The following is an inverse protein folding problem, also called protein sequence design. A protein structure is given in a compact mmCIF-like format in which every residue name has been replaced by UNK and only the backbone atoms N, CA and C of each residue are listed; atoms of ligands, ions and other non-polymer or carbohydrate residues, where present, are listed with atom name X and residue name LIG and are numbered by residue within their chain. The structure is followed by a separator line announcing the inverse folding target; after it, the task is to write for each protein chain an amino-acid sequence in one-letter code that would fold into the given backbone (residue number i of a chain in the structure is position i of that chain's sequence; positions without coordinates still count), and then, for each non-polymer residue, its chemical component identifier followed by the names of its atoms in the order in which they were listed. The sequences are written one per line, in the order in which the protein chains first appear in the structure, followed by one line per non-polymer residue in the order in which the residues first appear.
data_IF_208685104893
#
_entry.id   IF_208685104893
#
_cell.length_a   1.000
_cell.length_b   1.000
_cell.length_c   1.000
_cell.angle_alpha   90.00
_cell.angle_beta   90.00
_cell.angle_gamma   90.00
#
_symmetry.space_group_name_H-M   'P 1'
#
loop_
_entity.id
_entity.type
_entity.pdbx_description
1 polymer ?
#
# COMPACT_ATOMS: atom_id res chain seq x y z
N UNK A 1 -19.23 -10.12 -6.64
CA UNK A 1 -19.24 -10.38 -5.24
C UNK A 1 -19.76 -11.61 -4.97
N UNK A 2 -21.31 -12.24 -5.41
CA UNK A 2 -22.02 -13.35 -4.56
C UNK A 2 -21.01 -14.65 -5.17
N UNK A 3 -20.19 -14.33 -6.54
CA UNK A 3 -19.77 -15.08 -7.13
C UNK A 3 -18.90 -16.14 -6.41
N UNK A 4 -18.05 -15.76 -5.74
CA UNK A 4 -17.04 -16.10 -5.42
C UNK A 4 -17.15 -17.39 -3.86
N UNK A 5 -18.61 -16.85 -3.02
CA UNK A 5 -19.54 -17.17 -1.79
C UNK A 5 -20.11 -18.57 -2.74
N UNK A 6 -20.42 -18.99 -4.05
CA UNK A 6 -20.54 -19.67 -4.23
C UNK A 6 -20.01 -21.10 -4.72
N UNK A 7 -18.63 -20.78 -4.88
CA UNK A 7 -17.51 -21.76 -5.18
C UNK A 7 -16.65 -22.23 -3.54
N UNK A 8 -16.52 -21.12 -3.16
CA UNK A 8 -15.56 -21.52 -1.72
C UNK A 8 -16.33 -20.60 -0.61
N UNK A 9 -16.65 -21.99 0.07
CA UNK A 9 -17.21 -21.50 1.66
C UNK A 9 -16.21 -20.87 2.97
N UNK A 10 -14.91 -20.71 1.82
CA UNK A 10 -14.30 -19.73 2.86
C UNK A 10 -14.11 -18.08 2.04
N UNK A 11 -14.29 -17.04 2.55
CA UNK A 11 -13.61 -15.65 2.25
C UNK A 11 -12.32 -15.70 2.51
N UNK A 12 -11.43 -15.64 1.30
CA UNK A 12 -10.12 -15.20 1.45
C UNK A 12 -9.84 -14.55 2.47
N UNK A 13 -8.51 -14.73 3.26
CA UNK A 13 -7.86 -13.23 4.57
C UNK A 13 -7.12 -12.62 3.80
N UNK A 14 -6.66 -12.80 2.48
CA UNK A 14 -5.95 -11.75 1.68
C UNK A 14 -6.44 -11.20 0.94
N UNK A 15 -6.53 -10.15 0.30
CA UNK A 15 -7.10 -9.35 -0.07
C UNK A 15 -6.36 -9.76 -1.55
N UNK A 16 -5.66 -9.99 -1.95
CA UNK A 16 -4.67 -10.46 -3.76
C UNK A 16 -5.51 -11.94 -3.49
N UNK A 17 -5.28 -12.66 -3.09
CA UNK A 17 -6.45 -13.81 -3.39
C UNK A 17 -7.37 -13.79 -3.91
N UNK A 18 -8.77 -12.95 -2.68
CA UNK A 18 -9.70 -12.58 -3.33
C UNK A 18 -9.68 -12.23 -4.68
N UNK A 19 -8.96 -10.90 -5.28
CA UNK A 19 -8.84 -9.98 -6.21
C UNK A 19 -8.43 -11.15 -7.30
N UNK A 20 -7.17 -11.76 -7.21
CA UNK A 20 -6.60 -13.02 -8.40
C UNK A 20 -8.20 -14.20 -8.21
N UNK A 21 -8.83 -14.31 -7.70
CA UNK A 21 -10.32 -15.18 -7.98
C UNK A 21 -11.31 -14.49 -8.39
N UNK A 22 -11.36 -13.41 -7.98
CA UNK A 22 -12.72 -12.73 -8.52
C UNK A 22 -12.32 -12.16 -10.26
N UNK A 23 -11.19 -12.14 -10.36
CA UNK A 23 -10.51 -11.76 -12.01
C UNK A 23 -10.25 -13.37 -12.97
N UNK A 24 -10.14 -14.62 -12.13
CA UNK A 24 -10.64 -15.78 -12.60
C UNK A 24 -11.81 -16.42 -13.00
N UNK A 25 -12.78 -15.76 -11.72
CA UNK A 25 -14.40 -16.04 -12.38
C UNK A 25 -14.98 -15.26 -12.80
N UNK A 26 -14.41 -13.81 -13.35
CA UNK A 26 -15.01 -13.02 -14.56
C UNK A 26 -14.46 -13.38 -15.54
N UNK A 27 -13.36 -13.75 -15.66
CA UNK A 27 -11.93 -14.12 -17.20
C UNK A 27 -13.06 -15.07 -17.37
N UNK A 28 -13.43 -16.49 -16.77
CA UNK A 28 -13.99 -17.98 -17.03
C UNK A 28 -14.77 -17.68 -17.62
N UNK A 29 -16.17 -17.38 -16.91
CA UNK A 29 -17.37 -17.86 -16.11
C UNK A 29 -18.32 -16.99 -15.52
N UNK A 30 -18.47 -15.46 -16.07
CA UNK A 30 -19.80 -14.57 -15.57
C UNK A 30 -21.14 -14.92 -15.99
N UNK A 31 -21.32 -15.33 -17.33
CA UNK A 31 -22.21 -15.45 -17.85
C UNK A 31 -22.56 -17.62 -17.66
N UNK A 32 -21.70 -18.21 -17.85
CA UNK A 32 -22.18 -20.02 -17.86
C UNK A 32 -23.29 -19.66 -16.76
N UNK A 33 -23.32 -19.71 -15.50
CA UNK A 33 -24.15 -19.71 -14.80
C UNK A 33 -25.58 -19.37 -14.70
N UNK A 34 -25.86 -18.42 -15.68
CA UNK A 34 -27.05 -17.90 -15.82
C UNK A 34 -27.90 -19.17 -17.18
N UNK A 35 -27.35 -20.16 -17.47
CA UNK A 35 -28.00 -20.86 -18.55
C UNK A 35 -27.60 -21.31 -19.49
N UNK A 36 -26.21 -20.93 -19.85
CA UNK A 36 -25.34 -21.37 -20.61
C UNK A 36 -24.96 -20.49 -21.74
N UNK A 37 -25.24 -19.45 -21.74
CA UNK A 37 -24.66 -18.63 -22.61
C UNK A 37 -23.15 -18.18 -22.13
N UNK A 38 -22.19 -18.64 -23.28
CA UNK A 38 -20.84 -18.27 -22.98
C UNK A 38 -20.16 -17.18 -23.81
N UNK A 39 -20.62 -16.08 -23.60
CA UNK A 39 -19.63 -14.71 -24.09
C UNK A 39 -18.30 -15.23 -24.79
N UNK A 40 -18.86 -15.57 -26.06
CA UNK A 40 -16.76 -15.65 -26.88
C UNK A 40 -16.48 -14.10 -26.69
N UNK A 41 -14.87 -14.63 -25.96
CA UNK A 41 -13.74 -13.46 -26.16
C UNK A 41 -13.47 -13.25 -27.72
N UNK A 42 -13.37 -12.28 -28.15
CA UNK A 42 -12.72 -11.66 -29.24
C UNK A 42 -11.70 -11.56 -29.81
N UNK A 43 -11.16 -11.59 -28.13
CA UNK A 43 -9.14 -11.98 -28.43
C UNK A 43 -9.02 -13.17 -27.80
N UNK A 44 -7.69 -14.29 -28.45
CA UNK A 44 -7.75 -15.70 -28.27
C UNK A 44 -6.28 -15.47 -26.69
N UNK A 45 -6.57 -14.56 -26.45
CA UNK A 45 -5.10 -14.55 -25.09
C UNK A 45 -5.90 -15.28 -24.19
N UNK A 46 -4.83 -16.07 -23.44
CA UNK A 46 -5.00 -16.42 -22.03
C UNK A 46 -5.51 -15.83 -20.96
N UNK A 47 -5.75 -16.35 -19.55
CA UNK A 47 -6.01 -15.56 -19.18
C UNK A 47 -4.81 -14.67 -18.02
N UNK A 48 -3.69 -15.10 -18.44
CA UNK A 48 -2.47 -14.86 -18.01
C UNK A 48 -1.62 -13.54 -18.99
N UNK A 49 -1.53 -13.64 -19.97
CA UNK A 49 -0.95 -12.71 -21.20
C UNK A 49 -2.33 -11.62 -21.39
N UNK A 50 -4.02 -11.73 -20.55
CA UNK A 50 -4.23 -11.05 -20.77
C UNK A 50 -4.54 -10.31 -19.68
N UNK A 51 -4.39 -11.16 -18.58
CA UNK A 51 -4.46 -10.40 -17.08
C UNK A 51 -2.30 -9.26 -17.08
N UNK A 52 -1.47 -9.89 -17.59
CA UNK A 52 -0.52 -8.86 -17.44
C UNK A 52 -0.49 -7.88 -18.78
N UNK A 53 -1.39 -7.92 -19.79
CA UNK A 53 -1.91 -6.54 -21.06
C UNK A 53 -2.80 -5.46 -20.04
N UNK A 54 -3.22 -6.21 -19.07
CA UNK A 54 -4.47 -5.58 -18.08
C UNK A 54 -3.70 -5.07 -17.22
N UNK A 55 -2.35 -5.34 -16.70
CA UNK A 55 -1.45 -4.84 -15.49
C UNK A 55 -1.01 -3.56 -15.97
N UNK A 56 -0.67 -3.23 -17.27
CA UNK A 56 0.31 -2.41 -18.23
C UNK A 56 -1.04 -1.37 -17.94
N UNK A 57 -2.26 -1.58 -18.41
CA UNK A 57 -3.44 -0.48 -18.89
C UNK A 57 -3.86 -0.04 -17.39
N UNK A 58 -3.39 -0.81 -16.03
CA UNK A 58 -3.75 -0.19 -14.76
C UNK A 58 -2.53 0.97 -14.50
N UNK A 59 -1.45 0.21 -14.78
CA UNK A 59 0.00 1.30 -14.46
C UNK A 59 -0.33 2.18 -14.75
N UNK A 60 -0.72 2.43 -16.09
CA UNK A 60 -0.91 3.97 -16.69
C UNK A 60 -1.92 4.74 -16.72
N UNK A 61 -3.28 4.14 -16.31
CA UNK A 61 -4.23 4.76 -15.58
C UNK A 61 -4.13 5.59 -14.12
N UNK A 62 -3.61 4.65 -13.68
CA UNK A 62 -3.49 5.27 -12.28
C UNK A 62 -2.29 5.90 -11.93
N UNK A 63 -0.92 5.43 -12.54
CA UNK A 63 -0.17 6.96 -12.50
C UNK A 63 -0.59 8.33 -12.63
N UNK A 64 -1.60 8.53 -13.87
CA UNK A 64 -2.49 9.84 -13.92
C UNK A 64 -3.62 9.71 -13.09
N UNK A 65 -3.71 9.23 -12.06
CA UNK A 65 -4.94 9.35 -11.56
C UNK A 65 -6.55 9.38 -12.06
N UNK A 66 -6.80 8.25 -12.98
CA UNK A 66 -7.26 8.27 -14.20
C UNK A 66 -8.77 7.38 -13.73
N UNK A 67 -9.63 7.77 -13.07
CA UNK A 67 -11.25 6.81 -13.21
C UNK A 67 -11.64 6.63 -13.77
N UNK A 68 -11.76 7.74 -14.75
CA UNK A 68 -12.73 7.93 -15.96
C UNK A 68 -12.11 8.12 -16.91
N UNK A 69 -12.71 7.91 -18.19
CA UNK A 69 -12.05 8.04 -19.37
C UNK A 69 -12.57 7.05 -20.86
N UNK A 70 -12.34 8.21 -22.01
CA UNK A 70 -12.50 8.13 -23.24
C UNK A 70 -12.59 6.84 -23.68
N UNK A 71 -13.31 6.23 -24.32
CA UNK A 71 -12.77 4.73 -25.61
C UNK A 71 -11.72 5.41 -26.28
N UNK A 72 -11.33 6.62 -26.88
CA UNK A 72 -10.17 6.68 -27.73
C UNK A 72 -9.04 6.84 -26.45
N UNK A 73 -8.87 7.21 -25.60
CA UNK A 73 -8.10 7.13 -24.00
C UNK A 73 -7.59 5.51 -24.15
N UNK A 74 -8.59 4.75 -23.82
CA UNK A 74 -8.60 3.37 -23.72
C UNK A 74 -7.69 2.70 -24.58
N UNK A 75 -8.18 2.76 -25.83
CA UNK A 75 -7.56 2.40 -26.84
C UNK A 75 -5.67 2.79 -26.98
N UNK A 76 -5.82 3.80 -26.78
CA UNK A 76 -4.53 4.37 -26.60
C UNK A 76 -3.45 3.97 -25.42
N UNK A 77 -4.21 3.99 -24.47
CA UNK A 77 -3.25 2.79 -23.18
C UNK A 77 -3.36 1.12 -23.61
N UNK A 78 -4.10 0.67 -24.31
CA UNK A 78 -4.01 -0.51 -24.68
C UNK A 78 -2.66 -0.57 -25.77
N UNK A 79 -3.10 0.29 -26.54
CA UNK A 79 -1.70 0.20 -27.93
C UNK A 79 -0.32 0.53 -26.61
N UNK A 80 -0.20 1.29 -25.67
CA UNK A 80 1.58 1.27 -24.99
C UNK A 80 1.31 0.11 -23.93
N UNK A 81 0.10 -0.45 -23.64
CA UNK A 81 0.41 -1.77 -22.73
C UNK A 81 1.11 -2.99 -24.19
N UNK A 82 0.75 -3.03 -25.16
CA UNK A 82 1.18 -4.23 -25.34
C UNK A 82 2.23 -3.25 -25.91
N UNK A 83 2.72 -2.46 -26.13
CA UNK A 83 4.45 -1.93 -26.55
C UNK A 83 5.31 -2.73 -25.36
N UNK A 84 4.74 -1.88 -23.50
CA UNK A 84 5.29 -2.19 -22.51
C UNK A 84 5.23 -4.30 -22.46
N UNK A 85 4.08 -4.46 -23.14
CA UNK A 85 4.03 -6.23 -22.99
C UNK A 85 4.87 -7.00 -23.52
N UNK A 86 4.62 -6.53 -24.73
CA UNK A 86 5.38 -7.42 -26.27
C UNK A 86 4.16 -8.10 -26.65
N UNK A 87 2.98 -8.08 -26.48
CA UNK A 87 1.77 -8.76 -26.38
C UNK A 87 0.79 -8.83 -27.85
N UNK A 88 0.50 -9.25 -28.85
CA UNK A 88 0.04 -8.72 -29.87
C UNK A 88 -1.40 -9.24 -30.45
N UNK A 89 -2.51 -8.17 -29.93
CA UNK A 89 -4.03 -8.43 -30.25
C UNK A 89 -4.41 -6.85 -30.77
N UNK A 90 -5.91 -7.20 -31.29
CA UNK A 90 -6.37 -6.13 -32.13
C UNK A 90 -6.89 -5.17 -30.70
N UNK A 91 -6.53 -3.92 -30.61
CA UNK A 91 -6.86 -3.66 -29.60
C UNK A 91 -8.33 -3.19 -29.36
N UNK A 92 -9.01 -2.69 -30.31
CA UNK A 92 -10.61 -2.81 -30.27
C UNK A 92 -11.18 -4.45 -29.72
N UNK A 93 -10.59 -5.57 -30.36
CA UNK A 93 -11.01 -6.76 -29.61
C UNK A 93 -11.24 -6.86 -28.19
N UNK A 94 -9.76 -6.46 -27.77
CA UNK A 94 -9.27 -6.37 -26.38
C UNK A 94 -9.96 -5.30 -25.33
N UNK A 95 -10.52 -4.31 -25.75
CA UNK A 95 -11.23 -2.93 -25.13
C UNK A 95 -12.32 -3.52 -25.20
N UNK A 96 -13.28 -4.26 -25.90
CA UNK A 96 -14.56 -4.96 -26.27
C UNK A 96 -14.21 -6.44 -24.87
N UNK A 97 -13.63 -7.01 -25.20
CA UNK A 97 -13.53 -8.14 -24.35
C UNK A 97 -13.79 -7.34 -22.86
N UNK A 98 -13.10 -6.68 -22.40
CA UNK A 98 -13.21 -5.77 -20.99
C UNK A 98 -14.29 -5.38 -20.92
N UNK A 99 -14.78 -5.17 -21.30
CA UNK A 99 -16.15 -3.95 -21.00
C UNK A 99 -17.53 -5.69 -21.24
N UNK A 100 -17.44 -6.28 -22.24
CA UNK A 100 -18.10 -7.25 -22.37
C UNK A 100 -18.23 -8.69 -21.89
N UNK A 101 -17.01 -9.12 -21.86
CA UNK A 101 -16.86 -10.35 -21.22
C UNK A 101 -16.24 -10.89 -20.50
N UNK A 102 -15.02 -10.07 -19.85
CA UNK A 102 -14.24 -10.11 -18.46
C UNK A 102 -15.29 -8.97 -17.16
N UNK A 103 -15.41 -8.06 -18.21
CA UNK A 103 -16.45 -6.76 -16.93
C UNK A 103 -15.58 -6.37 -16.63
N UNK A 104 -14.15 -6.37 -16.72
CA UNK A 104 -13.46 -5.27 -15.85
C UNK A 104 -13.51 -3.67 -16.06
N UNK A 105 -14.26 -3.29 -17.03
CA UNK A 105 -14.57 -2.12 -17.40
C UNK A 105 -16.09 -1.75 -17.52
N UNK A 106 -16.83 -0.85 -17.54
CA UNK A 106 -17.85 -0.47 -17.55
C UNK A 106 -18.02 0.63 -18.24
N UNK A 107 -19.02 1.08 -19.66
CA UNK A 107 -19.62 2.24 -20.11
C UNK A 107 -20.71 2.71 -19.34
N UNK A 108 -20.22 4.14 -19.04
CA UNK A 108 -21.06 5.38 -18.08
C UNK A 108 -21.12 6.53 -18.85
N UNK A 109 -22.17 6.41 -19.94
CA UNK A 109 -22.02 7.38 -20.85
C UNK A 109 -21.39 7.33 -22.46
N UNK A 110 -20.50 8.19 -22.06
CA UNK A 110 -19.70 8.41 -23.36
C UNK A 110 -18.23 8.23 -22.21
N UNK A 111 -18.06 7.77 -21.29
CA UNK A 111 -17.16 7.41 -20.50
C UNK A 111 -17.09 5.66 -20.26
N UNK A 112 -15.77 5.64 -19.46
CA UNK A 112 -15.47 3.89 -19.41
C UNK A 112 -15.14 4.30 -18.09
N UNK A 113 -15.21 3.75 -16.59
CA UNK A 113 -14.82 3.23 -15.88
C UNK A 113 -14.63 1.98 -15.20
N UNK A 114 -13.55 1.93 -14.30
CA UNK A 114 -13.16 0.49 -13.27
C UNK A 114 -14.63 0.08 -13.14
N UNK A 115 -15.08 -1.09 -13.05
CA UNK A 115 -16.55 -1.80 -12.70
C UNK A 115 -15.97 -1.70 -11.51
N UNK A 116 -14.59 -2.10 -10.49
CA UNK A 116 -14.38 -1.63 -9.67
C UNK A 116 -13.10 -0.76 -8.96
N UNK A 117 -12.81 0.09 -8.71
CA UNK A 117 -11.32 1.06 -8.40
C UNK A 117 -10.32 0.04 -7.47
N UNK A 118 -10.91 -0.92 -7.06
CA UNK A 118 -9.59 -2.03 -6.53
C UNK A 118 -9.04 -2.91 -7.76
N UNK A 119 -10.04 -3.05 -8.45
CA UNK A 119 -9.17 -3.73 -10.06
C UNK A 119 -7.77 -3.05 -10.24
N UNK A 120 -8.12 -1.30 -10.61
CA UNK A 120 -6.82 -0.66 -10.87
C UNK A 120 -5.69 -0.95 -10.17
N UNK A 121 -6.13 -0.90 -8.95
CA UNK A 121 -5.43 -1.15 -7.92
C UNK A 121 -4.41 -2.34 -7.67
N UNK A 122 -5.47 -3.25 -7.35
CA UNK A 122 -4.69 -4.74 -7.57
C UNK A 122 -3.75 -5.12 -9.27
N UNK A 123 -4.06 -4.67 -10.37
CA UNK A 123 -3.24 -4.90 -11.49
C UNK A 123 -2.55 -4.23 -11.37
N UNK A 124 -1.96 -3.10 -10.88
CA UNK A 124 -1.14 -2.56 -10.57
C UNK A 124 -0.19 -2.68 -9.65
N UNK A 125 -0.82 -3.09 -8.68
CA UNK A 125 0.24 -4.24 -7.39
C UNK A 125 0.99 -5.38 -8.29
N UNK A 126 0.40 -6.15 -8.96
CA UNK A 126 0.83 -7.02 -10.16
C UNK A 126 1.74 -7.13 -11.11
N UNK A 127 1.50 -5.69 -11.72
CA UNK A 127 2.71 -5.18 -12.56
C UNK A 127 3.77 -4.75 -12.22
N UNK A 128 3.87 -4.41 -10.80
CA UNK A 128 5.22 -3.57 -9.88
C UNK A 128 5.63 -5.43 -9.76
N UNK A 129 5.30 -6.05 -8.98
CA UNK A 129 5.33 -7.32 -8.76
C UNK A 129 6.08 -8.35 -9.98
N UNK A 130 5.71 -8.11 -11.30
CA UNK A 130 6.15 -8.91 -12.53
C UNK A 130 7.44 -7.99 -12.86
N UNK A 131 7.31 -6.98 -12.77
CA UNK A 131 8.29 -5.76 -13.67
C UNK A 131 9.80 -6.41 -13.69
N UNK A 132 10.81 -5.79 -14.01
CA UNK A 132 12.23 -6.01 -13.76
C UNK A 132 12.67 -5.33 -12.76
N UNK A 133 13.55 -5.73 -11.55
CA UNK A 133 14.41 -4.91 -10.57
C UNK A 133 14.65 -4.05 -10.97
N UNK A 134 14.92 -3.54 -11.88
CA UNK A 134 15.39 -1.85 -12.55
C UNK A 134 14.51 -0.90 -12.36
N UNK A 135 13.03 -1.64 -12.91
CA UNK A 135 12.21 -0.87 -12.56
C UNK A 135 11.43 -0.93 -12.02
N UNK A 136 11.30 -1.99 -10.79
CA UNK A 136 10.53 -2.61 -9.32
C UNK A 136 10.85 -1.20 -8.69
N UNK A 137 12.05 -0.95 -8.25
CA UNK A 137 12.93 0.25 -7.59
C UNK A 137 11.93 1.64 -7.63
N UNK A 138 11.94 2.16 -8.92
CA UNK A 138 11.71 3.16 -9.14
C UNK A 138 9.90 3.31 -8.58
N UNK A 139 9.51 2.24 -9.45
CA UNK A 139 7.46 2.38 -9.19
C UNK A 139 7.63 2.23 -7.31
N UNK A 140 8.35 1.62 -6.51
CA UNK A 140 8.19 1.09 -5.13
C UNK A 140 7.83 2.48 -4.50
N UNK A 141 9.17 2.90 -5.06
CA UNK A 141 9.77 4.75 -4.50
C UNK A 141 8.09 5.63 -4.80
N UNK A 142 8.09 5.71 -6.05
CA UNK A 142 6.67 6.76 -6.91
C UNK A 142 5.62 6.52 -5.68
N UNK A 143 5.14 5.32 -5.54
CA UNK A 143 3.75 4.96 -5.31
C UNK A 143 4.03 4.88 -3.67
N UNK A 144 5.08 4.32 -3.00
CA UNK A 144 4.69 4.08 -1.55
C UNK A 144 4.44 5.59 -0.95
N UNK A 145 4.37 6.80 -1.46
CA UNK A 145 3.80 8.12 -1.27
C UNK A 145 2.37 7.76 -1.12
N UNK A 146 1.90 6.87 -1.42
CA UNK A 146 0.46 6.90 -1.49
C UNK A 146 -0.03 5.69 -0.89
N UNK A 147 0.78 4.89 0.03
CA UNK A 147 0.21 3.59 0.54
C UNK A 147 -0.62 3.94 2.19
N UNK A 148 -1.09 4.94 2.38
CA UNK A 148 -2.40 5.20 3.28
C UNK A 148 -3.82 5.94 2.41
N UNK A 149 -3.27 6.09 0.83
CA UNK A 149 -4.07 6.71 -0.08
C UNK A 149 -5.39 5.54 -0.73
N UNK A 150 -4.55 4.38 -1.07
CA UNK A 150 -4.75 3.50 -1.86
C UNK A 150 -4.12 2.22 -1.27
N UNK A 151 -4.62 0.59 -2.15
CA UNK A 151 -4.39 -0.32 -1.51
C UNK A 151 -3.12 -1.00 -1.97
N UNK A 152 -2.65 -0.20 -3.41
CA UNK A 152 -1.76 -0.81 -4.14
C UNK A 152 -0.65 -1.28 -3.56
N UNK A 153 0.43 -0.53 -2.28
CA UNK A 153 1.48 -0.88 -1.50
C UNK A 153 1.13 -2.03 -1.17
N UNK A 154 0.11 -2.39 -0.26
CA UNK A 154 -0.61 -3.20 0.86
C UNK A 154 -0.91 -4.63 -0.19
N UNK A 155 -1.20 -4.31 -1.52
CA UNK A 155 -1.43 -5.31 -2.73
C UNK A 155 -0.22 -6.33 -2.60
N UNK A 156 0.71 -5.23 -3.18
CA UNK A 156 2.28 -5.71 -3.39
C UNK A 156 2.87 -6.39 -2.49
N UNK A 157 2.64 -6.13 -1.12
CA UNK A 157 2.91 -6.42 -0.20
C UNK A 157 2.74 -7.84 0.08
N UNK A 158 0.98 -7.87 0.15
CA UNK A 158 0.38 -9.58 -0.11
C UNK A 158 1.20 -10.90 -1.12
N UNK A 159 1.27 -9.58 -2.62
CA UNK A 159 2.15 -10.26 -3.92
C UNK A 159 3.29 -10.90 -3.29
N UNK A 160 4.55 -9.94 -2.91
CA UNK A 160 5.70 -9.61 -3.08
C UNK A 160 6.48 -9.51 -1.81
N UNK A 161 6.60 -9.72 -0.58
CA UNK A 161 7.04 -8.77 0.51
C UNK A 161 8.10 -8.68 0.36
N UNK A 162 9.17 -9.20 -0.10
CA UNK A 162 10.89 -9.41 -0.58
C UNK A 162 11.02 -7.72 -1.18
N UNK A 163 9.69 -7.47 -1.95
CA UNK A 163 10.37 -6.05 -2.63
C UNK A 163 9.86 -4.96 -2.22
N UNK A 164 8.71 -4.87 -1.47
CA UNK A 164 8.66 -3.64 -0.39
C UNK A 164 9.61 -3.48 0.79
N UNK A 165 9.72 -4.80 1.72
CA UNK A 165 11.00 -4.78 2.37
C UNK A 165 12.28 -4.00 1.60
N UNK A 166 12.82 -4.50 0.99
CA UNK A 166 13.81 -3.97 0.55
C UNK A 166 14.02 -2.75 -0.01
N UNK A 167 12.79 -1.71 -0.94
CA UNK A 167 12.93 -0.69 -1.71
C UNK A 167 11.94 0.29 -0.88
N UNK A 168 11.04 -0.44 -0.01
CA UNK A 168 10.47 0.52 0.85
C UNK A 168 10.42 0.53 2.17
N UNK A 169 10.52 -0.34 2.85
CA UNK A 169 10.53 -0.17 4.30
C UNK A 169 12.20 -0.51 4.76
N UNK A 170 13.08 -1.02 4.36
CA UNK A 170 14.24 -0.97 4.69
C UNK A 170 14.97 0.50 4.65
N UNK A 171 14.78 0.75 3.36
CA UNK A 171 15.61 2.38 3.15
C UNK A 171 14.85 3.07 3.96
N UNK A 172 13.58 3.30 4.05
CA UNK A 172 12.92 4.55 4.64
C UNK A 172 13.68 4.14 6.63
N UNK A 173 13.16 3.15 7.20
CA UNK A 173 13.87 2.74 8.50
C UNK A 173 15.47 2.92 8.84
N UNK A 174 16.26 2.59 7.61
CA UNK A 174 17.43 3.22 7.46
C UNK A 174 17.72 4.65 7.52
N UNK A 175 17.19 5.44 6.63
CA UNK A 175 17.14 6.97 6.32
C UNK A 175 16.21 8.00 7.58
N UNK A 176 15.19 7.14 8.59
CA UNK A 176 14.85 7.84 9.78
C UNK A 176 15.77 7.66 10.55
N UNK A 177 16.17 6.50 11.13
CA UNK A 177 17.20 5.99 12.11
C UNK A 177 18.70 6.62 11.83
N UNK A 178 19.14 7.03 10.63
CA UNK A 178 20.35 8.12 10.18
C UNK A 178 20.13 9.18 10.77
N UNK A 179 18.82 10.28 10.87
CA UNK A 179 18.18 11.27 10.80
C UNK A 179 18.25 11.62 12.21
N UNK A 180 17.80 10.44 13.22
CA UNK A 180 17.76 10.45 14.26
C UNK A 180 19.59 10.41 15.23
N UNK A 181 20.57 9.80 14.37
CA UNK A 181 21.10 9.52 14.64
C UNK A 181 21.71 8.61 15.89
N UNK A 182 21.32 7.26 15.97
CA UNK A 182 21.11 6.47 16.50
C UNK A 182 22.27 5.67 15.86
N UNK A 183 23.26 5.14 17.25
CA UNK A 183 23.95 4.27 16.66
C UNK A 183 24.39 2.77 17.73
N UNK A 184 23.89 2.93 18.68
CA UNK A 184 23.78 1.76 19.86
C UNK A 184 22.01 1.03 20.51
N UNK A 185 21.80 2.79 21.14
CA UNK A 185 21.11 2.62 22.13
C UNK A 185 20.16 3.62 22.04
N UNK A 186 18.37 3.17 21.54
CA UNK A 186 17.74 4.41 21.68
C UNK A 186 17.92 5.30 23.20
N UNK A 187 17.53 6.35 23.22
CA UNK A 187 17.55 7.23 24.07
C UNK A 187 16.14 8.36 24.08
N UNK A 188 16.28 8.89 25.22
CA UNK A 188 15.49 10.29 25.45
C UNK A 188 15.41 11.62 23.97
N UNK A 189 17.11 11.53 23.69
CA UNK A 189 17.17 12.48 23.21
C UNK A 189 16.82 12.21 21.56
N UNK A 190 17.14 10.70 20.94
CA UNK A 190 16.48 10.24 19.96
C UNK A 190 14.98 9.95 19.81
N UNK A 191 14.65 9.99 20.75
CA UNK A 191 12.39 9.76 21.02
C UNK A 191 12.57 11.43 20.51
N UNK A 192 12.97 12.19 21.32
CA UNK A 192 12.18 14.21 20.82
C UNK A 192 12.49 14.08 19.60
N UNK A 193 13.82 13.63 18.61
CA UNK A 193 13.76 14.06 17.31
C UNK A 193 13.25 13.10 17.01
N UNK A 194 12.28 11.79 16.74
CA UNK A 194 11.51 10.82 16.31
C UNK A 194 10.20 11.60 16.36
N UNK A 195 9.40 12.16 17.38
CA UNK A 195 8.50 12.90 17.55
C UNK A 195 8.30 14.20 16.97
N UNK A 196 9.65 15.37 16.76
CA UNK A 196 9.55 16.24 15.86
C UNK A 196 9.88 16.00 14.73
N UNK A 197 10.05 14.66 14.05
CA UNK A 197 10.34 14.21 12.68
C UNK A 197 8.54 14.19 12.11
N UNK A 198 7.60 12.91 13.58
CA UNK A 198 6.47 13.02 12.73
C UNK A 198 5.77 14.37 13.33
N UNK A 199 5.99 15.41 13.53
CA UNK A 199 5.32 16.91 13.42
C UNK A 199 5.76 17.66 12.53
N UNK A 200 5.28 18.65 12.24
CA UNK A 200 5.87 19.67 10.97
C UNK A 200 6.14 20.93 12.25
N UNK A 201 5.30 21.25 13.30
CA UNK A 201 5.16 22.56 14.46
C UNK A 201 4.82 21.51 15.66
N UNK A 202 5.42 22.26 16.86
CA UNK A 202 4.56 22.52 17.80
C UNK A 202 4.72 23.49 18.64
N UNK A 203 3.61 24.15 18.50
CA UNK A 203 3.42 25.24 19.04
C UNK A 203 2.54 25.43 20.55
N UNK A 204 3.02 25.88 21.31
CA UNK A 204 2.08 26.48 22.49
C UNK A 204 0.42 26.78 21.73
N UNK A 205 -0.48 26.46 22.81
CA UNK A 205 -1.58 27.29 22.53
C UNK A 205 -2.39 27.42 23.83
N UNK A 206 -3.39 28.07 23.79
CA UNK A 206 -3.90 28.47 25.44
C UNK A 206 -4.46 27.38 26.24
N UNK A 207 -4.65 26.49 25.66
CA UNK A 207 -5.34 25.23 26.04
C UNK A 207 -4.38 24.13 26.55
N UNK A 208 -2.77 24.34 25.92
CA UNK A 208 -1.99 23.15 25.76
C UNK A 208 -1.00 23.58 24.73
N UNK A 209 -0.59 22.63 23.88
CA UNK A 209 -0.02 22.91 22.63
C UNK A 209 -0.93 22.04 21.38
N UNK A 210 -0.43 23.14 20.36
CA UNK A 210 -0.71 22.34 18.92
C UNK A 210 0.00 21.87 18.30
N UNK A 211 -0.18 20.45 17.76
CA UNK A 211 0.77 19.82 17.05
C UNK A 211 0.09 19.65 15.32
N UNK A 212 0.88 20.02 14.54
CA UNK A 212 0.86 20.35 13.05
C UNK A 212 1.53 19.29 12.13
N UNK A 213 0.58 18.29 11.72
CA UNK A 213 1.25 17.60 10.49
C UNK A 213 1.17 17.72 9.15
N UNK A 214 2.40 17.65 8.34
CA UNK A 214 2.39 18.17 7.03
C UNK A 214 1.99 16.85 6.05
N UNK A 215 0.94 16.98 5.49
CA UNK A 215 0.62 15.92 4.33
C UNK A 215 1.34 15.56 2.84
N UNK A 216 1.23 14.93 2.47
CA UNK A 216 1.54 13.14 3.01
C UNK A 216 2.59 13.00 4.28
N UNK A 217 2.20 12.91 5.63
CA UNK A 217 3.08 11.90 6.35
C UNK A 217 3.96 10.92 6.17
N UNK A 218 5.11 10.88 5.32
CA UNK A 218 6.11 10.18 5.10
C UNK A 218 6.42 8.99 5.79
N UNK A 219 6.89 9.40 6.82
CA UNK A 219 7.32 8.87 8.05
C UNK A 219 6.34 7.99 9.16
N UNK A 220 5.53 8.97 9.42
CA UNK A 220 3.97 8.40 9.62
C UNK A 220 3.43 6.77 8.86
N UNK A 221 3.62 7.07 7.30
CA UNK A 221 3.04 6.03 6.58
C UNK A 221 3.74 5.21 6.74
N UNK A 222 5.25 5.25 6.26
CA UNK A 222 6.07 4.15 6.81
C UNK A 222 5.96 3.18 8.10
N UNK A 223 5.94 4.05 9.37
CA UNK A 223 6.19 3.40 10.60
C UNK A 223 4.51 2.63 10.53
N UNK A 224 3.37 3.21 9.99
CA UNK A 224 2.27 2.44 10.17
C UNK A 224 2.23 1.48 9.32
N UNK A 225 2.89 0.94 8.01
CA UNK A 225 3.22 0.12 7.23
C UNK A 225 3.30 -0.75 7.63
N UNK A 226 5.29 -0.66 8.30
CA UNK A 226 6.34 -1.92 9.04
C UNK A 226 5.34 -2.47 10.01
N UNK A 227 4.40 -1.31 11.47
CA UNK A 227 4.01 -2.22 11.99
C UNK A 227 2.70 -3.44 11.76
N UNK A 228 1.78 -2.76 10.87
CA UNK A 228 0.82 -3.16 10.05
C UNK A 228 1.33 -5.01 9.26
N UNK A 229 2.82 -4.75 8.73
CA UNK A 229 3.15 -5.73 7.96
C UNK A 229 4.13 -6.73 9.04
N UNK A 230 4.57 -6.15 9.67
CA UNK A 230 6.03 -6.67 10.16
C UNK A 230 5.94 -6.70 11.16
N UNK A 231 4.94 -6.98 12.02
CA UNK A 231 5.42 -6.43 13.93
C UNK A 231 5.54 -7.91 14.13
N UNK A 232 4.71 -8.82 13.56
CA UNK A 232 5.13 -10.78 13.70
C UNK A 232 6.80 -10.91 13.24
N UNK A 233 7.35 -10.27 12.88
CA UNK A 233 8.83 -10.78 12.84
C UNK A 233 9.28 -10.22 14.48
N UNK A 234 8.60 -9.92 15.54
CA UNK A 234 9.58 -8.93 16.00
C UNK A 234 8.47 -9.06 17.80
N UNK A 235 7.59 -9.49 18.09
CA UNK A 235 6.93 -10.21 19.19
C UNK A 235 6.61 -9.52 19.65
N UNK A 236 6.11 -7.98 19.23
CA UNK A 236 5.83 -6.62 19.15
C UNK A 236 3.76 -6.88 19.29
N UNK A 237 3.20 -6.26 20.71
CA UNK A 237 1.47 -6.05 20.04
C UNK A 237 1.29 -5.52 18.44
N UNK A 238 0.98 -6.25 17.97
CA UNK A 238 0.40 -5.23 16.75
C UNK A 238 -0.38 -3.72 17.21
N UNK A 239 0.44 -2.90 16.36
CA UNK A 239 -0.58 -1.36 16.69
C UNK A 239 -1.56 -1.68 15.92
N UNK A 240 -2.80 -2.24 16.08
CA UNK A 240 -3.94 -2.19 15.33
C UNK A 240 -4.38 -1.18 14.65
N UNK A 241 -4.91 -1.19 13.54
CA UNK A 241 -5.55 -0.79 12.36
C UNK A 241 -6.09 0.53 12.85
N UNK A 242 -6.96 0.35 14.34
CA UNK A 242 -7.35 1.51 14.96
C UNK A 242 -6.41 2.59 15.87
N UNK A 243 -5.19 1.98 15.69
CA UNK A 243 -3.70 2.02 17.03
C UNK A 243 -3.47 3.81 16.46
N UNK A 244 -3.88 4.72 15.79
CA UNK A 244 -3.47 6.37 16.00
C UNK A 244 -4.38 6.65 17.10
N UNK A 245 -5.25 5.63 18.01
CA UNK A 245 -6.43 5.98 18.95
C UNK A 245 -7.04 4.68 19.98
N UNK A 246 -6.41 3.87 19.89
CA UNK A 246 -6.47 2.37 21.03
C UNK A 246 -6.52 2.37 22.12
N UNK A 247 -5.80 3.35 22.55
CA UNK A 247 -6.04 3.80 23.56
C UNK A 247 -7.19 5.08 23.50
N UNK A 248 -8.61 5.12 22.94
CA UNK A 248 -9.07 6.00 22.56
C UNK A 248 -9.99 7.21 23.82
N UNK A 249 -9.45 6.22 25.01
CA UNK A 249 -10.03 7.21 26.35
C UNK A 249 -8.75 8.18 26.96
N UNK A 250 -7.88 7.87 26.95
CA UNK A 250 -6.63 8.57 27.44
C UNK A 250 -6.31 10.36 25.97
N UNK A 251 -6.06 9.62 24.99
CA UNK A 251 -5.41 10.71 24.11
C UNK A 251 -6.33 11.40 23.25
N UNK A 252 -7.80 10.80 23.27
CA UNK A 252 -8.99 11.69 22.96
C UNK A 252 -9.10 12.52 23.96
N UNK A 253 -9.30 12.42 25.21
CA UNK A 253 -9.52 13.15 26.61
C UNK A 253 -8.73 14.58 26.39
N UNK A 254 -7.19 14.52 25.85
CA UNK A 254 -6.10 15.56 25.83
C UNK A 254 -6.64 16.04 24.32
N UNK A 255 -7.57 15.51 23.41
CA UNK A 255 -7.78 16.34 21.96
C UNK A 255 -8.45 17.05 22.08
N UNK A 256 -8.53 18.90 23.00
CA UNK A 256 -9.80 19.45 22.63
C UNK A 256 -10.15 20.29 21.29
N UNK A 257 -9.50 19.42 20.18
CA UNK A 257 -9.58 20.44 18.63
C UNK A 257 -8.59 19.74 17.63
N UNK A 258 -9.58 19.55 16.61
CA UNK A 258 -8.21 19.76 14.89
C UNK A 258 -9.03 21.07 13.87
N UNK A 259 -7.91 21.04 13.31
CA UNK A 259 -8.14 22.00 12.13
C UNK A 259 -7.13 21.61 11.15
N UNK A 260 -7.84 21.30 9.67
CA UNK A 260 -6.88 21.22 8.68
C UNK A 260 -7.20 22.36 7.55
N UNK A 261 -6.04 22.62 6.79
CA UNK A 261 -5.91 23.48 6.25
C UNK A 261 -4.82 23.47 5.10
N UNK A 262 -4.92 24.03 4.35
CA UNK A 262 -3.73 23.81 3.07
C UNK A 262 -2.48 22.52 3.42
N UNK A 263 -3.51 21.12 3.46
CA UNK A 263 -2.52 20.15 3.49
C UNK A 263 -1.60 19.66 5.26
N UNK A 264 -2.19 20.52 6.53
CA UNK A 264 -1.64 20.77 7.20
C UNK A 264 -3.14 20.06 7.83
N UNK A 265 -2.41 18.93 9.22
CA UNK A 265 -3.56 18.62 9.87
C UNK A 265 -2.63 19.17 11.32
N UNK A 266 -3.64 19.88 11.85
CA UNK A 266 -3.33 20.17 13.21
C UNK A 266 -4.40 19.97 14.22
N UNK A 267 -3.36 19.18 15.16
CA UNK A 267 -4.46 18.76 16.56
C UNK A 267 -4.18 19.31 17.79
N UNK A 268 -5.09 19.79 18.20
CA UNK A 268 -4.66 20.68 19.67
C UNK A 268 -4.73 19.90 21.13
N UNK A 269 -4.03 19.94 22.16
CA UNK A 269 -3.96 19.13 22.94
C UNK A 269 -3.85 19.58 24.30
N UNK A 270 -4.80 19.53 24.95
CA UNK A 270 -4.78 20.50 26.97
C UNK A 270 -4.05 19.52 27.57
N UNK A 271 -3.44 20.82 28.92
CA UNK A 271 -3.08 20.62 29.70
C UNK A 271 -1.32 20.17 29.46
N UNK A 272 -0.52 20.50 28.36
CA UNK A 272 0.18 20.97 28.36
C UNK A 272 1.15 21.94 28.05
N UNK A 273 1.45 22.81 29.19
CA UNK A 273 2.03 23.70 28.74
C UNK A 273 3.83 23.69 28.09
N UNK A 274 4.53 22.54 28.56
CA UNK A 274 5.47 21.89 28.39
C UNK A 274 5.93 20.97 27.23
N UNK A 275 6.37 21.04 26.35
CA UNK A 275 6.70 19.91 25.63
C UNK A 275 7.41 18.18 26.04
N UNK A 276 8.53 18.83 27.24
CA UNK A 276 8.97 17.76 27.99
C UNK A 276 7.85 16.70 28.65
N UNK A 277 6.62 17.36 29.61
CA UNK A 277 5.78 16.64 29.57
C UNK A 277 4.87 15.78 28.90
N UNK A 278 4.91 16.48 27.43
CA UNK A 278 4.27 15.71 26.79
C UNK A 278 4.58 14.60 26.08
N UNK A 279 5.95 14.75 26.20
CA UNK A 279 7.04 13.97 25.32
C UNK A 279 7.54 12.76 26.22
N UNK A 280 6.89 12.72 28.04
CA UNK A 280 6.63 11.61 28.57
C UNK A 280 5.45 11.01 28.70
N UNK A 281 4.35 11.55 28.90
CA UNK A 281 3.31 10.82 28.65
C UNK A 281 2.75 10.28 27.53
N UNK A 282 2.94 11.03 26.69
CA UNK A 282 2.64 10.53 24.67
C UNK A 282 4.04 9.34 24.38
N UNK A 283 5.21 9.34 25.02
CA UNK A 283 5.92 8.22 25.16
C UNK A 283 5.78 7.04 25.74
N UNK A 284 4.93 7.31 26.72
CA UNK A 284 4.37 5.82 27.54
C UNK A 284 3.05 5.13 27.46
N UNK A 285 2.47 5.75 25.76
CA UNK A 285 1.33 5.51 25.48
C UNK A 285 1.06 4.83 24.08
N UNK A 286 1.03 3.27 24.20
CA UNK A 286 0.92 2.32 22.82
C UNK A 286 0.46 2.87 21.77
N UNK A 287 1.38 3.37 20.82
CA UNK A 287 0.67 4.54 19.65
C UNK A 287 1.71 4.70 18.76
N UNK A 288 1.65 5.16 17.32
CA UNK A 288 3.03 5.25 16.34
C UNK A 288 3.63 6.43 16.64
N UNK A 289 3.35 7.19 17.82
CA UNK A 289 3.94 7.94 18.28
C UNK A 289 4.57 8.05 19.37
N UNK A 290 4.90 6.71 19.87
CA UNK A 290 5.29 6.05 21.66
C UNK A 290 6.87 5.76 21.19
N UNK A 291 7.67 5.77 22.16
CA UNK A 291 9.18 5.42 22.23
C UNK A 291 8.97 3.87 22.35
N UNK A 292 7.88 2.91 22.37
CA UNK A 292 8.11 1.58 22.07
C UNK A 292 8.08 1.27 20.73
N UNK A 293 7.34 2.09 20.55
CA UNK A 293 7.47 1.81 18.72
C UNK A 293 8.57 2.62 17.93
N UNK A 294 9.29 3.37 18.20
CA UNK A 294 10.66 3.68 17.74
C UNK A 294 11.59 2.65 17.72
N UNK A 295 11.73 2.01 19.36
CA UNK A 295 12.30 0.76 19.56
C UNK A 295 12.24 -0.57 18.40
N UNK A 296 10.69 -0.94 18.60
CA UNK A 296 10.08 -1.49 17.71
C UNK A 296 10.77 -1.11 16.24
N UNK A 297 10.34 -0.28 15.79
CA UNK A 297 10.79 0.02 14.12
C UNK A 297 12.32 -0.96 14.10
N UNK A 298 13.54 -0.04 14.64
CA UNK A 298 14.63 -0.55 15.32
C UNK A 298 14.73 -1.99 15.01
N UNK A 299 14.15 -2.99 15.79
CA UNK A 299 13.96 -4.30 15.88
C UNK A 299 13.53 -4.93 14.50
N UNK A 300 12.55 -4.58 14.25
CA UNK A 300 11.89 -4.21 12.70
C UNK A 300 12.80 -4.12 11.39
N UNK A 301 13.73 -3.05 11.69
CA UNK A 301 14.46 -3.38 10.66
C UNK A 301 15.61 -4.11 10.81
N UNK A 302 16.48 -4.48 11.85
CA UNK A 302 17.15 -5.38 12.21
C UNK A 302 17.18 -6.67 11.53
N UNK A 303 15.45 -7.21 12.00
CA UNK A 303 15.31 -8.72 11.83
C UNK A 303 14.77 -8.79 10.22
N UNK A 304 14.04 -8.07 9.68
CA UNK A 304 14.18 -7.55 8.02
C UNK A 304 15.53 -8.19 7.33
N UNK A 305 16.42 -7.34 8.02
CA UNK A 305 17.93 -7.42 7.54
C UNK A 305 18.52 -8.20 7.33
N UNK A 306 18.62 -8.98 8.75
CA UNK A 306 18.72 -10.31 8.87
C UNK A 306 18.27 -12.23 8.04
N UNK A 307 16.92 -11.42 7.81
CA UNK A 307 15.97 -12.11 6.79
C UNK A 307 16.42 -12.08 5.46
N UNK A 308 17.00 -10.72 5.04
CA UNK A 308 17.27 -10.80 3.40
C UNK A 308 18.62 -11.58 3.69
N UNK A 309 19.51 -11.58 4.44
CA UNK A 309 20.89 -12.18 4.53
C UNK A 309 20.78 -13.64 4.63
N UNK A 310 20.14 -14.13 5.32
CA UNK A 310 19.51 -15.58 5.43
C UNK A 310 19.13 -16.42 4.12
N UNK A 311 18.04 -15.36 3.53
CA UNK A 311 17.87 -16.07 2.30
C UNK A 311 18.47 -15.59 1.05
N UNK A 312 19.25 -14.58 1.24
CA UNK A 312 20.55 -14.96 0.31
C UNK A 312 21.61 -16.00 0.57
N UNK A 313 21.92 -16.18 1.21
CA UNK A 313 22.53 -17.20 1.67
C UNK A 313 22.33 -18.62 1.92
N UNK A 314 21.20 -18.54 1.73
CA UNK A 314 20.37 -20.23 1.24
C UNK A 314 20.47 -20.14 -0.01
N UNK A 315 19.74 -18.67 -0.70
CA UNK A 315 20.01 -19.48 -2.26
C UNK A 315 21.10 -19.88 -2.80
N UNK A 316 22.80 -18.85 -2.63
CA UNK A 316 23.98 -18.97 -2.84
C UNK A 316 24.47 -20.85 -2.52
N UNK A 317 24.04 -20.89 -1.48
CA UNK A 317 24.29 -22.11 -1.47
C UNK A 317 23.70 -23.45 -1.93
N UNK A 318 22.77 -23.35 -2.82
CA UNK A 318 21.85 -23.95 -3.83
C UNK A 318 22.58 -23.71 -4.74
N UNK A 319 23.32 -22.55 -5.56
CA UNK A 319 23.71 -22.16 -6.63
C UNK A 319 25.42 -22.81 -6.77
N UNK A 320 25.80 -22.76 -5.31
CA UNK A 320 27.02 -23.21 -5.01
C UNK A 320 27.73 -24.54 -5.12
N UNK A 321 26.26 -25.63 -5.19
CA UNK A 321 26.65 -26.96 -5.35
C UNK A 321 26.95 -27.36 -7.07
N UNK A 322 28.33 -26.90 -7.27
CA UNK A 322 28.78 -27.43 -8.59
C UNK A 322 30.07 -27.56 -7.98
#
# INVERSE_FOLDING_TARGET
MLLTYGQSANIPSKLNVFYNQAYEVLFERHDALKGGYKRDRLTHLDIQDFGRLFSAFCLQTYDKRQLEFTHTQALEYIEKSQQITGLTCKKVDYLNDLIQAVCLLVEEGLQLVFSHRSFQEYFTARFIADARPDIQEPLVKKYSRMAQIDSVLHLLYELRPDIVETYYIIPGLDQLFANLGVKKKIGKRHYAKYFKIMFFSIEPHDEGCALSLKQPAHIFNLTRFAFQHCSSLVDLPTIDKSSMLSNKDKLKKLVTGHCEKAGMKTIILKDYPQVDNLLADVGGIPSVYSMETLVGLDRIRSALKQKTIIEEKSLESILSKK
#
